data_IF_325605356970
#
_entry.id   IF_325605356970
#
_cell.length_a   1.000
_cell.length_b   1.000
_cell.length_c   1.000
_cell.angle_alpha   90.00
_cell.angle_beta   90.00
_cell.angle_gamma   90.00
#
_symmetry.space_group_name_H-M   'P 1'
#
loop_
_entity.id
_entity.type
_entity.pdbx_description
1 polymer ?
#
# COMPACT_ATOMS: atom_id res chain seq x y z
N UNK A 1 -2.21 16.30 6.86
CA UNK A 1 -4.03 15.99 7.26
C UNK A 1 -4.41 14.80 6.72
N UNK A 2 -5.13 14.29 7.12
CA UNK A 2 -5.83 13.33 6.78
C UNK A 2 -7.53 13.18 6.52
N UNK A 3 -8.66 12.89 5.29
CA UNK A 3 -9.59 12.77 5.95
C UNK A 3 -9.65 11.21 6.32
N UNK A 4 -10.52 11.21 7.40
CA UNK A 4 -10.98 10.41 8.01
C UNK A 4 -12.18 9.48 7.03
N UNK A 5 -12.68 8.21 7.13
CA UNK A 5 -13.53 7.60 6.22
C UNK A 5 -13.88 6.35 7.06
N UNK A 6 -14.78 6.26 8.13
CA UNK A 6 -15.53 5.28 8.97
C UNK A 6 -15.97 4.19 8.44
N UNK A 7 -16.38 3.23 8.08
CA UNK A 7 -17.63 2.78 7.33
C UNK A 7 -18.20 1.87 8.64
N UNK A 8 -19.68 1.85 8.60
CA UNK A 8 -19.86 1.16 9.64
C UNK A 8 -21.39 0.74 8.90
N UNK A 9 -21.97 0.32 9.77
CA UNK A 9 -23.51 -0.92 8.89
C UNK A 9 -24.59 -0.17 8.41
N UNK A 10 -24.26 1.29 9.08
CA UNK A 10 -25.43 2.38 8.95
C UNK A 10 -25.24 3.15 7.77
N UNK A 11 -24.34 4.11 8.20
CA UNK A 11 -23.45 5.04 6.69
C UNK A 11 -21.95 5.30 7.15
N UNK A 12 -20.69 5.14 6.41
CA UNK A 12 -19.82 6.41 6.35
C UNK A 12 -20.08 6.92 7.14
N UNK A 13 -19.31 7.62 8.11
CA UNK A 13 -19.00 8.97 8.43
C UNK A 13 -17.58 9.62 7.75
N UNK A 14 -17.57 10.96 8.03
CA UNK A 14 -16.15 11.50 7.34
C UNK A 14 -15.98 12.24 8.62
N UNK A 15 -14.31 12.46 8.88
CA UNK A 15 -13.77 13.37 9.89
C UNK A 15 -12.58 13.65 9.05
N UNK A 16 -11.19 14.40 10.01
CA UNK A 16 -10.02 14.95 9.79
C UNK A 16 -9.19 14.35 10.73
N UNK A 17 -8.25 13.60 10.28
CA UNK A 17 -6.94 13.26 10.76
C UNK A 17 -6.16 14.04 11.19
N UNK A 18 -4.99 14.47 12.20
CA UNK A 18 -3.62 14.83 12.09
C UNK A 18 -2.98 13.57 11.72
N UNK A 19 -1.40 13.69 11.52
CA UNK A 19 -0.29 12.15 11.62
C UNK A 19 -0.52 11.80 12.22
N UNK A 20 -0.08 12.34 13.53
CA UNK A 20 -0.49 11.73 14.91
C UNK A 20 -1.44 10.54 15.44
N UNK A 21 -2.34 11.14 15.10
CA UNK A 21 -3.72 10.52 14.77
C UNK A 21 -3.57 9.68 14.06
N UNK A 22 -3.61 9.80 12.61
CA UNK A 22 -3.14 8.46 11.60
C UNK A 22 -2.38 7.25 12.00
N UNK A 23 -1.22 7.94 12.69
CA UNK A 23 0.23 6.74 12.99
C UNK A 23 -0.76 6.39 14.02
N UNK A 24 -1.25 6.95 15.15
CA UNK A 24 -2.25 6.43 16.15
C UNK A 24 -3.09 4.67 15.99
N UNK A 25 -3.97 5.16 14.64
CA UNK A 25 -5.36 4.28 14.29
C UNK A 25 -3.84 3.05 14.06
N UNK A 26 -3.21 3.23 12.37
CA UNK A 26 -2.27 2.58 12.09
C UNK A 26 -2.36 1.53 13.21
N UNK A 27 -1.43 2.17 14.27
CA UNK A 27 -0.84 1.29 15.71
C UNK A 27 -1.50 0.28 16.26
N UNK A 28 -2.55 1.09 16.54
CA UNK A 28 -4.07 0.42 16.75
C UNK A 28 -4.37 -0.85 16.11
N UNK A 29 -4.68 -0.41 15.01
CA UNK A 29 -4.91 -1.66 14.16
C UNK A 29 -4.73 -2.40 14.08
N UNK A 30 -3.11 -2.75 14.40
CA UNK A 30 -2.13 -3.87 13.85
C UNK A 30 -1.81 -4.40 15.98
N UNK A 31 -1.85 -3.87 16.63
CA UNK A 31 -2.33 -4.36 17.92
C UNK A 31 -3.42 -4.74 18.07
N UNK A 32 -4.34 -5.19 17.62
CA UNK A 32 -5.85 -5.72 17.12
C UNK A 32 -5.86 -6.57 16.34
N UNK A 33 -4.87 -6.86 15.75
CA UNK A 33 -5.21 -7.78 14.03
C UNK A 33 -5.73 -7.34 13.43
N UNK A 34 -6.01 -6.22 12.83
CA UNK A 34 -6.78 -6.16 11.98
C UNK A 34 -5.36 -5.57 10.82
N UNK A 35 -6.63 -5.79 9.55
CA UNK A 35 -5.69 -6.07 8.20
C UNK A 35 -5.43 -4.34 8.14
N UNK A 36 -4.47 -3.86 7.58
CA UNK A 36 -3.80 -2.85 6.70
C UNK A 36 -3.31 -2.35 5.79
N UNK A 37 -3.38 -1.88 4.97
CA UNK A 37 -3.28 -1.80 3.28
C UNK A 37 -2.71 -0.40 3.13
N UNK A 38 -1.49 0.21 2.92
CA UNK A 38 -0.62 1.26 2.34
C UNK A 38 -1.73 1.51 0.92
N UNK A 39 -2.02 2.54 0.41
CA UNK A 39 -2.61 3.26 -1.23
C UNK A 39 -1.81 3.97 -1.58
N UNK A 40 -1.91 3.88 -2.83
CA UNK A 40 -0.84 4.35 -3.82
C UNK A 40 -0.65 6.13 -4.04
N UNK A 41 -1.81 6.78 -3.08
CA UNK A 41 -2.19 8.03 -3.00
C UNK A 41 -1.61 8.81 -1.57
N UNK A 42 -0.63 7.91 -0.67
CA UNK A 42 0.08 8.15 0.69
C UNK A 42 -0.97 7.94 1.59
N UNK A 43 -1.95 6.90 1.07
CA UNK A 43 -2.95 7.41 2.66
C UNK A 43 -3.13 5.64 2.96
N UNK A 44 -3.97 5.30 3.53
CA UNK A 44 -4.29 3.80 4.41
C UNK A 44 -5.70 3.41 4.45
N UNK A 45 -5.92 1.82 4.47
CA UNK A 45 -7.34 1.31 5.01
C UNK A 45 -7.10 0.24 5.62
N UNK A 46 -7.64 0.33 7.13
CA UNK A 46 -7.82 -0.85 7.55
C UNK A 46 -9.24 -1.38 7.98
N UNK A 47 -9.53 -2.38 7.58
CA UNK A 47 -9.91 -3.23 7.38
C UNK A 47 -10.62 -4.37 8.73
N UNK A 48 -11.58 -4.21 9.23
CA UNK A 48 -11.70 -5.63 9.92
C UNK A 48 -13.64 -6.13 10.40
N UNK A 49 -13.46 -7.15 10.78
CA UNK A 49 -14.95 -7.84 10.74
C UNK A 49 -15.39 -7.78 12.30
N UNK A 50 -16.64 -6.55 12.63
CA UNK A 50 -17.12 -6.38 14.04
C UNK A 50 -18.42 -7.61 13.87
N UNK A 51 -18.32 -8.10 15.50
CA UNK A 51 -19.21 -8.88 15.76
C UNK A 51 -20.63 -7.68 16.40
N UNK A 52 -21.93 -8.32 15.69
CA UNK A 52 -23.23 -7.63 16.58
C UNK A 52 -24.11 -8.46 17.15
N UNK A 53 -24.72 -8.29 17.87
CA UNK A 53 -25.85 -9.25 18.31
C UNK A 53 -27.46 -8.25 18.11
N UNK A 54 -28.06 -8.75 16.66
CA UNK A 54 -29.23 -8.33 16.17
C UNK A 54 -30.45 -8.86 17.11
N UNK A 55 -31.78 -7.92 17.25
CA UNK A 55 -32.88 -8.18 18.54
C UNK A 55 -33.38 -9.40 18.29
N UNK A 56 -32.57 -10.29 17.43
CA UNK A 56 -32.99 -11.99 17.81
C UNK A 56 -32.11 -12.66 18.32
N UNK A 57 -30.98 -12.20 19.20
CA UNK A 57 -29.44 -12.51 19.32
C UNK A 57 -28.80 -13.53 18.63
N UNK A 58 -28.93 -12.80 17.39
CA UNK A 58 -28.07 -14.02 16.54
C UNK A 58 -26.89 -12.77 16.31
N UNK A 59 -25.63 -13.53 16.36
CA UNK A 59 -24.30 -12.92 16.14
C UNK A 59 -24.13 -12.67 14.88
N UNK A 60 -24.13 -11.20 13.99
CA UNK A 60 -24.44 -11.01 12.53
C UNK A 60 -22.47 -10.52 12.49
N UNK A 61 -22.07 -10.87 11.50
CA UNK A 61 -21.16 -10.35 11.29
C UNK A 61 -20.56 -9.26 10.21
N UNK A 62 -20.59 -8.10 10.75
CA UNK A 62 -20.54 -7.13 9.92
C UNK A 62 -18.87 -6.55 9.41
N UNK A 63 -18.89 -6.24 7.75
CA UNK A 63 -17.11 -5.68 7.65
C UNK A 63 -17.12 -4.27 8.40
N UNK A 64 -16.30 -3.61 8.46
CA UNK A 64 -16.03 -2.54 9.28
C UNK A 64 -14.28 -1.68 8.41
N UNK A 65 -14.33 -0.95 8.05
CA UNK A 65 -13.36 -0.08 7.61
C UNK A 65 -12.55 1.58 8.20
N UNK A 66 -11.86 1.40 8.37
CA UNK A 66 -11.54 3.14 8.50
C UNK A 66 -10.41 3.52 7.07
N UNK A 67 -10.91 4.35 6.21
CA UNK A 67 -10.17 5.09 5.30
C UNK A 67 -9.40 6.38 5.32
N UNK A 68 -8.09 6.13 5.31
CA UNK A 68 -7.19 7.46 5.58
C UNK A 68 -6.71 7.87 4.45
N UNK A 69 -7.03 9.48 3.72
CA UNK A 69 -6.77 10.18 2.42
C UNK A 69 -6.13 10.94 2.92
N UNK A 70 -4.31 11.23 2.40
CA UNK A 70 -4.31 12.59 2.50
C UNK A 70 -5.07 14.15 1.61
N UNK A 71 -5.07 15.00 2.75
CA UNK A 71 -5.44 15.99 2.07
C UNK A 71 -5.33 16.34 0.84
N UNK A 72 -3.44 16.58 0.81
CA UNK A 72 -2.95 16.36 -0.62
C UNK A 72 -2.18 14.90 -0.80
N UNK A 73 -2.63 14.70 -1.85
CA UNK A 73 -2.17 13.01 -2.50
C UNK A 73 -0.90 13.10 -2.80
N UNK A 74 -0.21 11.80 -2.58
CA UNK A 74 1.45 11.77 -2.99
C UNK A 74 1.13 12.12 -4.43
N UNK A 75 0.39 11.55 -5.19
CA UNK A 75 0.54 11.82 -6.32
C UNK A 75 1.65 11.04 -7.14
N UNK A 76 1.81 10.79 -8.68
CA UNK A 76 2.55 9.89 -9.02
C UNK A 76 4.09 10.27 -8.26
N UNK A 77 4.74 9.47 -8.11
CA UNK A 77 6.33 9.25 -7.22
C UNK A 77 7.02 8.85 -8.26
N UNK A 78 7.62 9.51 -9.34
CA UNK A 78 8.53 9.59 -10.54
C UNK A 78 9.89 9.04 -9.62
N UNK A 79 10.50 8.48 -10.51
CA UNK A 79 11.86 7.47 -9.99
C UNK A 79 12.56 8.73 -8.84
N UNK A 80 13.02 9.76 -9.62
CA UNK A 80 13.76 10.93 -9.09
C UNK A 80 13.04 11.26 -7.73
N UNK A 81 12.14 11.48 -7.95
CA UNK A 81 11.10 11.64 -6.52
C UNK A 81 11.37 10.83 -5.46
N UNK A 82 11.36 9.41 -5.66
CA UNK A 82 11.37 8.70 -4.98
C UNK A 82 12.89 8.24 -4.50
N UNK A 83 14.22 8.35 -5.38
CA UNK A 83 15.12 8.81 -4.89
C UNK A 83 15.44 9.89 -3.76
N UNK A 84 14.84 10.87 -4.23
CA UNK A 84 15.02 12.42 -3.21
C UNK A 84 14.22 11.96 -1.48
N UNK A 85 13.31 11.27 -1.38
CA UNK A 85 12.58 11.28 -0.54
C UNK A 85 13.51 9.54 0.18
N UNK A 86 13.84 8.58 -0.58
CA UNK A 86 14.56 7.89 0.36
C UNK A 86 16.14 8.41 0.77
N UNK A 87 16.72 8.97 -0.15
CA UNK A 87 18.12 10.28 0.59
C UNK A 87 17.70 10.83 1.66
N UNK A 88 16.42 11.38 1.78
CA UNK A 88 15.78 12.29 2.96
C UNK A 88 15.78 11.12 4.17
N UNK A 89 14.94 9.81 3.88
CA UNK A 89 14.70 8.85 5.02
C UNK A 89 16.09 8.28 5.71
N UNK A 90 16.87 7.72 4.62
CA UNK A 90 17.84 7.11 4.63
C UNK A 90 19.14 8.42 5.59
N UNK A 91 19.02 9.41 5.56
CA UNK A 91 20.13 10.12 6.06
C UNK A 91 19.52 10.75 7.07
N UNK A 92 19.94 10.83 8.78
CA UNK A 92 19.27 11.19 9.72
C UNK A 92 20.04 12.52 9.47
N UNK A 93 21.28 13.36 9.32
CA UNK A 93 22.07 14.13 9.05
C UNK A 93 21.44 15.26 7.66
N UNK A 94 20.00 14.97 7.35
CA UNK A 94 19.42 15.88 6.25
C UNK A 94 18.94 16.73 6.99
N UNK A 95 19.18 18.17 6.21
CA UNK A 95 18.84 19.66 6.60
C UNK A 95 18.43 20.45 5.63
N UNK A 96 18.08 21.31 6.18
CA UNK A 96 17.88 22.52 5.03
C UNK A 96 19.19 23.15 5.22
N UNK A 97 19.45 23.78 3.63
CA UNK A 97 20.36 24.59 3.55
C UNK A 97 20.12 26.04 2.22
N UNK A 98 20.31 26.87 2.23
CA UNK A 98 20.39 28.04 1.38
C UNK A 98 21.33 27.85 0.34
N UNK A 99 21.15 27.90 -1.27
CA UNK A 99 21.59 27.94 -1.98
C UNK A 99 21.38 29.01 -2.99
N UNK A 100 22.16 30.40 -2.91
CA UNK A 100 21.63 31.52 -3.86
C UNK A 100 20.32 31.69 -3.48
N UNK A 101 20.41 31.91 -2.21
CA UNK A 101 19.09 32.53 -1.41
C UNK A 101 17.59 31.68 -1.52
N UNK A 102 17.67 30.69 -2.61
CA UNK A 102 16.82 29.64 -2.34
C UNK A 102 17.19 28.13 -1.30
N UNK A 103 15.76 27.94 -0.61
CA UNK A 103 15.76 26.86 0.01
C UNK A 103 16.33 25.49 -0.54
N UNK A 104 17.20 24.68 -0.28
CA UNK A 104 17.58 23.06 -1.00
C UNK A 104 17.29 22.22 0.51
N UNK A 105 17.62 20.88 0.36
CA UNK A 105 17.94 19.86 1.47
C UNK A 105 19.11 19.26 0.91
N UNK A 106 19.93 19.05 1.74
CA UNK A 106 21.22 18.77 1.63
C UNK A 106 21.66 17.61 2.91
N UNK A 107 22.09 16.11 2.31
CA UNK A 107 22.73 15.34 3.30
C UNK A 107 23.86 14.56 2.85
N UNK A 108 25.02 14.57 3.47
CA UNK A 108 26.41 13.84 3.21
C UNK A 108 27.13 14.33 1.56
N UNK A 109 26.71 13.38 0.90
CA UNK A 109 27.38 14.15 -0.77
C UNK A 109 26.20 14.25 -1.88
N UNK A 110 24.93 13.86 -1.40
CA UNK A 110 23.77 14.52 -2.21
C UNK A 110 23.20 15.89 -2.00
N UNK A 111 22.05 16.47 -2.89
CA UNK A 111 21.82 17.18 -2.65
C UNK A 111 20.63 17.84 -3.35
N UNK A 112 19.14 17.86 -2.74
CA UNK A 112 18.18 18.53 -3.79
C UNK A 112 18.52 20.08 -4.42
N UNK A 113 18.20 20.37 -5.26
CA UNK A 113 18.26 21.14 -5.90
C UNK A 113 16.48 22.29 -5.52
N UNK A 114 16.58 23.61 -5.59
CA UNK A 114 15.55 24.40 -5.03
C UNK A 114 14.22 24.21 -5.86
N UNK A 115 14.16 24.20 -6.96
CA UNK A 115 13.06 23.70 -7.24
C UNK A 115 11.97 22.42 -6.76
N UNK A 116 12.99 21.34 -6.65
CA UNK A 116 12.72 20.13 -6.44
C UNK A 116 11.89 19.77 -4.32
N UNK A 117 13.18 20.51 -3.80
CA UNK A 117 12.99 21.01 -2.37
C UNK A 117 11.40 21.62 -2.51
N UNK A 118 11.04 22.86 -3.18
CA UNK A 118 10.09 23.39 -3.24
C UNK A 118 8.42 22.29 -3.59
N UNK A 119 9.04 22.03 -4.69
CA UNK A 119 7.73 20.73 -4.91
C UNK A 119 7.67 19.69 -3.84
N UNK A 120 8.39 18.99 -2.92
CA UNK A 120 8.41 18.11 -2.42
C UNK A 120 7.86 18.79 -1.01
N UNK A 121 8.15 20.02 -0.70
CA UNK A 121 7.36 20.75 0.20
C UNK A 121 5.68 21.40 -0.21
N UNK A 122 5.45 21.75 -1.16
CA UNK A 122 4.30 22.17 -1.67
C UNK A 122 3.15 20.92 -1.80
N UNK A 123 3.64 19.50 -2.28
CA UNK A 123 2.94 18.12 -2.10
C UNK A 123 3.48 17.61 -0.82
N UNK A 124 3.56 18.61 0.28
CA UNK A 124 3.52 18.17 1.71
C UNK A 124 4.15 16.66 2.02
N UNK A 125 4.99 16.04 0.97
CA UNK A 125 5.67 14.79 1.13
C UNK A 125 6.81 15.01 2.01
N UNK A 126 7.63 16.38 1.93
CA UNK A 126 8.17 16.50 2.92
C UNK A 126 7.67 17.78 3.93
N UNK A 127 8.16 17.15 5.34
CA UNK A 127 7.96 18.43 6.21
C UNK A 127 9.00 18.82 7.72
N UNK A 128 8.95 19.74 8.10
CA UNK A 128 9.71 20.52 9.17
C UNK A 128 9.36 19.75 10.65
N UNK A 129 10.55 19.01 11.17
CA UNK A 129 10.53 18.78 12.52
C UNK A 129 11.68 18.98 13.18
N UNK A 130 11.56 19.93 14.41
CA UNK A 130 12.60 20.51 15.11
C UNK A 130 14.39 21.07 14.19
N UNK A 131 13.14 21.29 12.91
CA UNK A 131 14.33 22.19 11.85
C UNK A 131 15.44 21.48 10.84
N UNK A 132 14.66 19.75 11.22
CA UNK A 132 15.26 19.18 10.40
C UNK A 132 14.23 18.31 9.01
N UNK A 133 14.50 18.01 7.82
CA UNK A 133 13.50 17.56 7.14
C UNK A 133 12.82 16.08 7.29
N UNK A 134 12.09 16.13 7.29
CA UNK A 134 11.29 14.47 7.14
C UNK A 134 10.22 14.51 6.47
N UNK A 135 9.96 13.37 5.82
CA UNK A 135 8.84 12.16 5.51
C UNK A 135 7.63 12.44 6.07
N UNK A 136 6.59 13.15 5.35
CA UNK A 136 5.63 12.79 5.85
C UNK A 136 4.56 11.46 5.96
N UNK A 137 3.96 11.36 6.72
CA UNK A 137 3.00 10.09 7.09
C UNK A 137 2.40 9.30 5.30
N UNK A 138 2.06 10.65 4.88
CA UNK A 138 1.61 10.29 3.58
C UNK A 138 2.89 9.71 2.51
N UNK A 139 3.80 10.26 2.50
CA UNK A 139 4.94 10.05 1.92
C UNK A 139 5.11 8.50 2.03
N UNK A 140 5.79 8.78 3.21
CA UNK A 140 6.19 7.09 3.66
C UNK A 140 5.05 5.85 3.45
N UNK A 141 3.53 5.85 3.03
CA UNK A 141 3.18 4.93 2.64
C UNK A 141 2.61 5.06 1.20
N UNK A 142 3.25 5.99 0.68
CA UNK A 142 3.29 6.70 -0.69
C UNK A 142 4.16 5.59 -1.32
N UNK A 143 5.30 5.42 -0.89
CA UNK A 143 6.58 4.91 -1.13
C UNK A 143 6.15 3.27 -0.78
N UNK A 144 5.69 3.05 0.21
CA UNK A 144 5.80 1.71 0.46
C UNK A 144 4.63 1.34 -0.24
N UNK A 145 3.76 1.64 -0.63
CA UNK A 145 2.73 1.12 -1.76
C UNK A 145 3.99 0.97 -3.23
N UNK A 146 4.19 1.85 -3.10
CA UNK A 146 4.78 1.59 -4.60
C UNK A 146 6.21 0.83 -4.56
N UNK A 147 6.80 0.27 -3.17
CA UNK A 147 7.36 -0.75 -3.19
C UNK A 147 6.94 -2.28 -2.98
N UNK A 148 5.74 -2.27 -3.03
CA UNK A 148 4.85 -2.90 -2.72
C UNK A 148 3.57 -3.45 -3.74
N UNK A 149 4.08 -2.70 -5.26
CA UNK A 149 2.99 -3.15 -6.16
C UNK A 149 3.01 -4.27 -6.74
N UNK A 150 1.80 -4.90 -6.69
CA UNK A 150 1.60 -6.49 -7.02
C UNK A 150 0.65 -6.03 -8.48
N UNK A 151 1.13 -7.41 -9.34
CA UNK A 151 0.28 -7.83 -10.29
C UNK A 151 -0.13 -9.05 -10.09
N UNK A 152 -1.55 -9.73 -10.81
CA UNK A 152 -1.64 -11.21 -11.00
C UNK A 152 -1.52 -10.96 -12.31
N UNK A 153 -1.41 -12.42 -13.19
CA UNK A 153 -1.45 -12.55 -14.47
C UNK A 153 -2.99 -12.81 -14.87
N UNK A 154 -3.50 -12.82 -15.88
CA UNK A 154 -4.75 -13.19 -16.10
C UNK A 154 -4.46 -14.47 -16.48
N UNK A 155 -5.40 -15.57 -16.12
CA UNK A 155 -5.52 -17.34 -16.59
C UNK A 155 -5.90 -17.06 -18.14
N UNK A 156 -5.14 -17.57 -19.11
CA UNK A 156 -5.44 -18.10 -20.15
C UNK A 156 -6.76 -18.23 -20.81
N UNK A 157 -7.80 -19.40 -19.87
CA UNK A 157 -8.86 -19.63 -20.14
C UNK A 157 -8.19 -21.14 -21.28
N UNK A 158 -9.55 -21.55 -22.18
CA UNK A 158 -9.46 -22.40 -22.97
C UNK A 158 -7.89 -22.00 -24.29
N UNK A 159 -6.98 -22.96 -24.40
CA UNK A 159 -6.43 -22.90 -24.98
C UNK A 159 -5.99 -24.06 -25.69
N UNK A 160 -4.88 -24.43 -27.08
CA UNK A 160 -4.68 -25.62 -27.42
C UNK A 160 -3.23 -25.84 -27.04
N UNK A 161 -3.27 -26.96 -26.25
CA UNK A 161 -1.70 -27.73 -26.12
C UNK A 161 -0.96 -27.30 -26.68
N UNK A 162 -0.04 -27.14 -26.52
CA UNK A 162 1.88 -26.82 -27.52
C UNK A 162 1.91 -28.54 -27.79
N UNK A 163 1.74 -29.16 -26.31
CA UNK A 163 2.64 -30.48 -26.54
C UNK A 163 2.41 -31.56 -27.79
N UNK A 164 3.63 -31.42 -28.42
CA UNK A 164 3.37 -32.77 -29.38
C UNK A 164 2.95 -33.85 -29.66
N UNK A 165 3.21 -34.29 -28.13
CA UNK A 165 2.04 -35.63 -27.89
C UNK A 165 0.47 -35.75 -27.80
N UNK A 166 0.06 -34.18 -27.25
CA UNK A 166 -1.59 -33.73 -27.88
C UNK A 166 -2.63 -35.00 -27.35
N UNK A 167 -2.53 -35.86 -26.63
CA UNK A 167 -2.94 -36.68 -25.53
C UNK A 167 -4.58 -35.66 -24.75
N UNK A 168 -4.45 -34.65 -24.15
CA UNK A 168 -5.21 -34.22 -23.39
C UNK A 168 -6.05 -33.80 -23.92
N UNK A 169 -7.56 -34.06 -23.89
CA UNK A 169 -8.99 -32.94 -24.09
C UNK A 169 -9.42 -33.85 -25.44
N UNK A 170 -9.21 -34.94 -25.88
CA UNK A 170 -9.25 -35.41 -27.22
C UNK A 170 -10.65 -36.06 -27.10
N UNK A 171 -11.12 -36.66 -25.82
CA UNK A 171 -12.39 -37.57 -25.60
C UNK A 171 -13.70 -36.82 -24.33
N UNK A 172 -13.23 -35.21 -25.03
CA UNK A 172 -14.57 -34.08 -24.35
C UNK A 172 -15.57 -34.28 -25.22
N UNK A 173 -16.82 -34.18 -25.28
CA UNK A 173 -17.79 -34.18 -26.74
C UNK A 173 -18.23 -32.50 -26.75
N UNK A 174 -18.29 -32.38 -27.66
CA UNK A 174 -18.51 -30.32 -28.09
C UNK A 174 -17.27 -30.17 -28.96
N UNK A 175 -17.50 -28.54 -29.52
CA UNK A 175 -16.45 -27.27 -29.56
C UNK A 175 -15.45 -27.76 -28.61
N UNK A 176 -14.91 -28.31 -28.18
CA UNK A 176 -13.49 -28.28 -26.93
C UNK A 176 -13.11 -29.60 -26.59
N UNK A 177 -13.14 -30.08 -28.11
CA UNK A 177 -11.96 -31.10 -28.28
C UNK A 177 -10.71 -31.07 -28.60
N UNK A 178 -10.15 -31.26 -27.61
CA UNK A 178 -8.11 -30.89 -27.84
C UNK A 178 -8.27 -29.28 -26.95
N UNK A 179 -9.06 -28.97 -26.43
CA UNK A 179 -8.68 -27.41 -25.63
C UNK A 179 -8.19 -28.32 -24.20
N UNK A 180 -7.21 -27.37 -23.95
CA UNK A 180 -6.95 -27.32 -22.44
C UNK A 180 -7.43 -26.21 -21.27
N UNK A 181 -8.12 -26.17 -20.41
CA UNK A 181 -8.48 -24.92 -19.81
C UNK A 181 -7.76 -24.76 -18.70
N UNK A 182 -6.91 -23.24 -18.82
CA UNK A 182 -5.97 -22.81 -17.69
C UNK A 182 -6.48 -22.08 -17.16
N UNK A 183 -6.96 -22.30 -15.58
CA UNK A 183 -6.73 -21.73 -14.45
C UNK A 183 -5.78 -20.75 -13.75
N UNK A 184 -4.69 -21.13 -14.18
CA UNK A 184 -3.27 -20.53 -12.98
C UNK A 184 -3.54 -19.23 -13.49
N UNK A 185 -2.99 -18.51 -12.09
CA UNK A 185 -2.81 -17.07 -12.11
C UNK A 185 -1.66 -17.33 -10.84
N UNK A 186 -0.56 -16.20 -11.51
CA UNK A 186 1.08 -16.04 -10.41
C UNK A 186 0.11 -14.60 -9.81
N UNK A 187 1.03 -14.41 -8.74
CA UNK A 187 1.12 -13.25 -8.13
C UNK A 187 2.20 -12.77 -7.85
N UNK A 188 2.72 -11.46 -8.46
CA UNK A 188 4.16 -11.16 -8.40
C UNK A 188 3.95 -9.67 -7.63
N UNK A 189 5.11 -9.17 -6.96
CA UNK A 189 5.36 -7.83 -6.37
C UNK A 189 6.86 -7.57 -6.90
N UNK A 190 6.93 -5.76 -6.90
CA UNK A 190 7.63 -5.22 -7.54
C UNK A 190 9.14 -5.13 -6.18
N UNK A 191 8.67 -5.68 -5.19
CA UNK A 191 9.52 -6.18 -3.84
C UNK A 191 10.23 -7.25 -4.33
N UNK A 192 10.11 -8.26 -5.10
CA UNK A 192 10.45 -9.59 -5.25
C UNK A 192 10.10 -10.44 -4.30
N UNK A 193 10.08 -10.15 -3.59
CA UNK A 193 9.82 -11.11 -2.00
C UNK A 193 8.47 -11.91 -2.54
N UNK A 194 7.71 -11.55 -3.06
CA UNK A 194 6.17 -12.45 -3.74
C UNK A 194 6.80 -13.09 -4.97
N UNK A 195 6.49 -14.12 -5.52
CA UNK A 195 6.63 -14.75 -6.40
C UNK A 195 5.46 -16.12 -6.15
N UNK A 196 4.45 -15.93 -6.46
CA UNK A 196 3.40 -17.48 -6.09
C UNK A 196 2.49 -17.71 -7.12
N UNK A 197 2.50 -18.75 -7.30
CA UNK A 197 1.46 -19.31 -8.40
C UNK A 197 0.24 -19.95 -7.88
N UNK A 198 -0.67 -19.17 -7.78
CA UNK A 198 -1.94 -19.24 -6.98
C UNK A 198 -2.51 -20.26 -7.98
N UNK A 199 -3.66 -21.04 -7.75
CA UNK A 199 -3.96 -21.76 -8.39
C UNK A 199 -4.85 -21.42 -9.04
N UNK A 200 -5.77 -20.30 -8.57
CA UNK A 200 -6.75 -19.68 -9.58
C UNK A 200 -6.39 -18.17 -9.36
N UNK A 201 -7.03 -17.25 -10.45
CA UNK A 201 -7.02 -15.68 -9.94
C UNK A 201 -7.36 -15.07 -8.72
N UNK A 202 -8.06 -15.87 -8.00
CA UNK A 202 -8.54 -15.45 -6.63
C UNK A 202 -7.59 -15.61 -5.55
N UNK A 203 -7.05 -16.47 -5.91
CA UNK A 203 -6.10 -16.74 -4.83
C UNK A 203 -4.57 -16.25 -5.08
N UNK A 204 -4.45 -15.95 -6.27
CA UNK A 204 -3.19 -14.85 -6.59
C UNK A 204 -3.95 -13.37 -6.13
N UNK A 205 -4.97 -13.42 -6.10
CA UNK A 205 -5.35 -11.57 -5.59
C UNK A 205 -5.22 -11.67 -4.12
N UNK A 206 -5.86 -12.97 -3.11
CA UNK A 206 -5.90 -13.41 -2.07
C UNK A 206 -4.08 -13.17 -1.40
N UNK A 207 -3.51 -13.71 -2.09
CA UNK A 207 -2.02 -13.85 -1.74
C UNK A 207 -0.89 -12.25 -1.55
N UNK A 208 -1.60 -11.59 -2.83
CA UNK A 208 -1.15 -10.23 -2.99
C UNK A 208 -1.52 -9.32 -1.99
N UNK A 209 -2.74 -9.57 -1.86
CA UNK A 209 -3.47 -8.82 -0.16
C UNK A 209 -2.68 -9.38 0.59
N UNK A 210 -2.50 -10.17 1.17
CA UNK A 210 -1.84 -11.00 1.97
C UNK A 210 -0.56 -10.22 2.34
N UNK A 211 0.50 -10.28 0.81
CA UNK A 211 1.68 -9.59 1.16
C UNK A 211 1.81 -8.43 1.13
N UNK A 212 0.78 -7.16 0.81
CA UNK A 212 0.77 -5.96 1.41
C UNK A 212 0.25 -5.90 2.84
N UNK A 213 -0.01 -6.48 2.50
CA UNK A 213 -1.22 -6.16 4.32
C UNK A 213 0.59 -6.21 5.23
N UNK A 214 1.11 -7.82 5.49
CA UNK A 214 1.94 -8.33 5.53
C UNK A 214 3.06 -7.17 5.53
N UNK A 215 4.05 -6.26 4.39
CA UNK A 215 4.49 -5.41 4.27
C UNK A 215 4.17 -4.14 4.66
N UNK A 216 2.99 -3.78 4.79
CA UNK A 216 2.33 -2.55 6.18
C UNK A 216 2.43 -3.18 7.37
N UNK A 217 2.55 -3.91 7.90
CA UNK A 217 2.53 -4.53 9.55
C UNK A 217 4.14 -3.90 9.70
N UNK A 218 4.57 -4.58 8.97
CA UNK A 218 6.52 -4.38 9.07
C UNK A 218 6.80 -3.26 9.09
N UNK A 219 6.30 -2.27 8.58
CA UNK A 219 6.31 -0.60 7.82
C UNK A 219 5.95 -0.01 9.05
N UNK A 220 4.75 -0.12 9.64
CA UNK A 220 4.47 0.22 10.74
C UNK A 220 4.87 -0.28 12.59
N UNK A 221 5.73 -1.80 12.57
CA UNK A 221 6.22 -1.56 13.68
C UNK A 221 7.89 -0.72 13.79
N UNK A 222 8.52 -1.04 12.50
CA UNK A 222 9.76 -0.56 12.42
C UNK A 222 9.20 0.95 12.21
N UNK A 223 8.57 1.43 11.35
CA UNK A 223 8.67 3.47 11.12
C UNK A 223 7.99 3.59 11.99
N UNK A 224 6.62 3.55 12.86
CA UNK A 224 6.12 4.25 13.36
C UNK A 224 5.96 3.78 15.20
N UNK A 225 6.91 3.22 15.53
CA UNK A 225 7.25 1.99 16.65
C UNK A 225 6.49 3.08 17.86
N UNK A 226 6.81 1.76 18.73
CA UNK A 226 5.93 1.73 20.05
C UNK A 226 5.09 2.72 20.43
N UNK A 227 3.71 2.64 20.88
CA UNK A 227 3.06 4.24 21.54
C UNK A 227 4.06 4.06 23.24
N UNK A 228 4.12 5.31 23.31
CA UNK A 228 5.16 5.93 24.81
C UNK A 228 3.85 5.63 25.48
N UNK A 229 3.31 4.80 26.42
CA UNK A 229 2.41 4.32 27.25
C UNK A 229 1.81 5.95 27.97
#
# INVERSE_FOLDING_TARGET
MFTETITHAGAPTTGTATESHASYLLRRALRRGFDVEATPGGGARIDWTALSLTGDGAPVRAPRSITLSPQTPAGTLTDTVRADLAAIADTPAARHDTDRGARVIVGGLWRIPPGATARLHARGLVIEEQGRPRLSLAAQLALLAHAHRTTTTQPEGWHRSTDPYGSAGLNRPGRRAGLMHDRTSAAVCSCGELSAWGGDQEEARRLATAHRRAAAAVFIVAELGAPTP
#
